data_IF_482830152225
#
_entry.id   IF_482830152225
#
_cell.length_a   1.000
_cell.length_b   1.000
_cell.length_c   1.000
_cell.angle_alpha   90.00
_cell.angle_beta   90.00
_cell.angle_gamma   90.00
#
_symmetry.space_group_name_H-M   'P 1'
#
loop_
_entity.id
_entity.type
_entity.pdbx_description
1 polymer ?
#
# COMPACT_ATOMS: atom_id res chain seq x y z
N UNK A 1 12.51 -9.02 -0.07
CA UNK A 1 11.67 -8.89 -0.93
C UNK A 1 10.82 -7.50 -1.10
N UNK A 2 10.56 -7.57 -1.96
CA UNK A 2 10.48 -6.32 -2.85
C UNK A 2 8.82 -5.71 -2.35
N UNK A 3 8.82 -4.70 -2.81
CA UNK A 3 7.34 -3.94 -3.24
C UNK A 3 7.21 -4.19 -4.60
N UNK A 4 5.20 -5.23 -4.74
CA UNK A 4 5.03 -4.94 -6.14
C UNK A 4 4.33 -3.81 -6.55
N UNK A 5 4.65 -3.52 -7.91
CA UNK A 5 3.68 -2.16 -8.27
C UNK A 5 2.40 -3.30 -9.30
N UNK A 6 1.50 -1.97 -8.59
CA UNK A 6 0.06 -2.62 -8.38
C UNK A 6 -0.82 -1.96 -9.80
N UNK A 7 -1.28 -2.07 -10.33
CA UNK A 7 -2.27 -1.66 -11.68
C UNK A 7 -3.70 -2.24 -11.59
N UNK A 8 -4.29 -1.97 -12.41
CA UNK A 8 -5.42 -2.42 -12.57
C UNK A 8 -5.74 -4.06 -13.17
N UNK A 9 -4.31 -3.95 -14.05
CA UNK A 9 -4.67 -5.52 -14.60
C UNK A 9 -3.94 -6.70 -13.35
N UNK A 10 -3.27 -6.30 -12.30
CA UNK A 10 -3.27 -7.23 -11.47
C UNK A 10 -3.87 -6.72 -10.14
N UNK A 11 -4.26 -6.21 -10.01
CA UNK A 11 -4.87 -5.99 -8.76
C UNK A 11 -5.82 -6.47 -8.03
N UNK A 12 -6.69 -7.18 -8.69
CA UNK A 12 -7.80 -8.51 -8.53
C UNK A 12 -6.80 -9.64 -8.14
N UNK A 13 -6.04 -10.03 -9.10
CA UNK A 13 -4.90 -11.08 -8.20
C UNK A 13 -4.20 -10.90 -7.38
N UNK A 14 -3.57 -9.64 -7.31
CA UNK A 14 -2.10 -9.36 -6.02
C UNK A 14 -2.80 -8.91 -5.11
N UNK A 15 -4.49 -8.27 -4.91
CA UNK A 15 -4.88 -7.85 -4.07
C UNK A 15 -6.26 -8.26 -3.22
N UNK A 16 -6.90 -8.99 -4.10
CA UNK A 16 -8.43 -9.28 -3.60
C UNK A 16 -8.38 -10.41 -3.41
N UNK A 17 -7.74 -11.48 -4.13
CA UNK A 17 -7.62 -13.02 -4.17
C UNK A 17 -6.17 -13.05 -3.08
N UNK A 18 -5.53 -12.15 -2.33
CA UNK A 18 -4.53 -12.68 -1.90
C UNK A 18 -5.12 -13.46 -0.99
N UNK A 19 -4.19 -14.25 -0.03
CA UNK A 19 -4.13 -15.24 1.00
C UNK A 19 -3.80 -14.55 2.15
N UNK A 20 -2.81 -13.99 1.83
CA UNK A 20 -1.49 -12.52 2.88
C UNK A 20 -2.56 -11.71 2.88
N UNK A 21 -1.90 -11.10 4.27
CA UNK A 21 -2.38 -9.12 4.24
C UNK A 21 -1.77 -8.82 3.20
N UNK A 22 -2.15 -7.90 2.63
CA UNK A 22 -1.57 -6.69 1.33
C UNK A 22 -1.39 -5.47 1.97
N UNK A 23 -0.48 -5.05 2.39
CA UNK A 23 -0.76 -3.48 2.69
C UNK A 23 -0.25 -2.47 1.41
N UNK A 24 -0.99 -1.61 0.70
CA UNK A 24 -1.13 -0.95 -0.42
C UNK A 24 -0.46 0.58 -0.43
N UNK A 25 0.27 1.35 -0.65
CA UNK A 25 0.70 2.31 -1.13
C UNK A 25 0.11 3.16 -1.66
N UNK A 26 -0.39 4.36 -1.79
CA UNK A 26 -1.17 5.08 -3.14
C UNK A 26 -0.34 6.25 -2.90
N UNK A 27 0.50 6.44 -3.84
CA UNK A 27 1.47 7.69 -3.88
C UNK A 27 1.75 8.45 -5.57
N UNK A 28 2.66 9.20 -5.53
CA UNK A 28 2.88 9.90 -6.55
C UNK A 28 4.24 10.54 -6.56
N UNK A 29 4.65 10.85 -7.79
CA UNK A 29 6.04 10.94 -8.58
C UNK A 29 6.68 12.16 -7.90
N UNK A 30 5.92 13.02 -7.53
CA UNK A 30 5.84 15.06 -7.16
C UNK A 30 5.35 15.12 -6.00
N UNK A 31 5.37 13.95 -5.06
CA UNK A 31 4.78 13.64 -3.93
C UNK A 31 6.02 13.58 -2.70
N UNK A 32 6.52 15.05 -1.75
CA UNK A 32 7.34 14.68 -1.38
C UNK A 32 7.25 13.88 -0.08
N UNK A 33 6.13 13.84 0.59
CA UNK A 33 6.15 12.80 1.94
C UNK A 33 5.96 11.45 1.48
N UNK A 34 5.43 11.72 0.00
CA UNK A 34 5.41 9.68 -0.41
C UNK A 34 6.82 9.46 -1.00
N UNK A 35 7.77 10.51 -0.92
CA UNK A 35 9.30 9.96 -1.06
C UNK A 35 10.10 9.68 0.31
N UNK A 36 9.39 10.39 1.15
CA UNK A 36 9.49 10.02 2.50
C UNK A 36 9.45 8.92 3.46
N UNK A 37 8.21 8.30 3.15
CA UNK A 37 7.52 7.12 3.23
C UNK A 37 8.05 5.65 2.57
N UNK A 38 8.70 5.97 1.35
CA UNK A 38 9.35 5.09 0.49
C UNK A 38 10.07 4.53 1.42
N UNK A 39 11.66 4.25 1.93
CA UNK A 39 11.95 3.56 2.67
C UNK A 39 11.24 2.96 3.61
N UNK A 40 10.50 3.14 4.14
CA UNK A 40 9.87 2.90 5.58
C UNK A 40 9.30 1.74 4.96
N UNK A 41 8.54 1.85 4.14
CA UNK A 41 7.76 1.30 2.92
C UNK A 41 8.77 -0.45 2.76
N UNK A 42 9.74 -0.33 2.15
CA UNK A 42 10.74 -1.02 1.42
C UNK A 42 11.05 -2.02 3.00
N UNK A 43 11.47 -1.09 3.90
CA UNK A 43 11.72 -1.76 4.83
C UNK A 43 10.36 -2.93 5.88
N UNK A 44 9.65 -1.97 5.71
CA UNK A 44 8.95 -3.06 6.07
C UNK A 44 8.65 -4.34 5.42
N UNK A 45 9.00 -4.21 4.13
CA UNK A 45 8.58 -5.49 2.91
C UNK A 45 9.97 -6.25 3.27
N UNK A 46 10.56 -6.06 3.76
CA UNK A 46 12.32 -6.70 4.06
C UNK A 46 12.03 -7.45 5.32
N UNK A 47 11.24 -6.56 6.18
CA UNK A 47 11.38 -7.33 7.52
C UNK A 47 9.94 -8.19 7.93
N UNK A 48 8.59 -7.81 7.16
CA UNK A 48 7.32 -8.74 7.31
C UNK A 48 8.16 -10.18 6.25
N UNK A 49 8.48 -9.53 5.22
CA UNK A 49 9.23 -10.98 4.15
C UNK A 49 7.79 -11.60 3.56
N UNK A 50 8.07 -13.24 3.46
CA UNK A 50 6.75 -13.37 3.24
C UNK A 50 5.41 -13.63 3.47
N UNK A 51 5.57 -12.98 4.97
CA UNK A 51 4.70 -12.90 6.01
C UNK A 51 3.47 -12.16 4.94
N UNK A 52 3.77 -10.65 4.77
CA UNK A 52 2.31 -10.21 4.31
C UNK A 52 3.03 -9.20 2.34
N UNK A 53 2.20 -9.27 1.91
CA UNK A 53 2.39 -8.35 0.57
C UNK A 53 2.49 -6.93 0.83
N UNK A 54 3.23 -6.60 -0.11
CA UNK A 54 3.55 -5.06 0.28
C UNK A 54 3.25 -4.46 -1.51
N UNK A 55 2.78 -4.07 -2.04
CA UNK A 55 2.05 -2.86 -3.40
C UNK A 55 2.40 -1.29 -3.52
N UNK A 56 2.35 -1.25 -4.05
CA UNK A 56 2.02 0.57 -4.51
C UNK A 56 1.81 0.53 -5.41
N UNK A 57 0.14 1.48 -5.37
CA UNK A 57 -0.22 2.37 -6.91
C UNK A 57 -0.06 3.73 -6.89
N UNK A 58 0.56 3.85 -8.21
CA UNK A 58 0.94 5.85 -8.47
C UNK A 58 -0.45 6.12 -8.93
N UNK A 59 -1.31 6.91 -7.92
CA UNK A 59 -2.88 7.47 -8.44
C UNK A 59 -2.63 8.21 -9.74
N UNK A 60 -1.36 8.78 -10.37
CA UNK A 60 -1.66 9.14 -11.67
C UNK A 60 -1.66 8.25 -12.78
N UNK A 61 -0.97 7.31 -12.71
CA UNK A 61 -1.26 6.18 -13.74
C UNK A 61 -2.81 5.44 -13.48
N UNK A 62 -3.21 5.10 -12.12
CA UNK A 62 -4.35 4.78 -12.04
C UNK A 62 -5.27 5.33 -11.26
N UNK A 63 -5.46 6.32 -11.87
CA UNK A 63 -6.71 6.81 -11.56
C UNK A 63 -7.94 6.42 -10.71
N UNK A 64 -8.44 5.24 -11.51
CA UNK A 64 -9.52 4.46 -11.50
C UNK A 64 -10.19 4.08 -9.71
N UNK A 65 -8.51 3.51 -9.67
CA UNK A 65 -8.21 2.90 -7.96
C UNK A 65 -8.26 3.69 -7.06
N UNK A 66 -7.59 4.64 -7.02
CA UNK A 66 -7.74 5.87 -6.08
C UNK A 66 -8.91 6.19 -6.07
N UNK A 67 -9.76 6.74 -7.12
CA UNK A 67 -11.07 6.48 -6.82
C UNK A 67 -11.88 5.91 -6.32
N UNK A 68 -11.54 4.62 -6.54
CA UNK A 68 -12.63 2.97 -5.99
C UNK A 68 -12.45 3.22 -4.38
N UNK A 69 -11.15 4.02 -4.12
CA UNK A 69 -10.57 3.57 -2.22
C UNK A 69 -10.81 5.00 -1.56
N UNK A 70 -11.65 6.03 -2.37
CA UNK A 70 -11.62 7.43 -1.93
C UNK A 70 -10.28 7.84 -1.58
N UNK A 71 -9.22 7.91 -2.35
CA UNK A 71 -7.88 8.34 -1.47
C UNK A 71 -8.23 9.86 -2.40
N UNK A 72 -8.13 10.54 -1.46
CA UNK A 72 -8.13 11.57 -1.85
C UNK A 72 -6.91 13.19 -0.95
N UNK A 73 -5.81 11.97 -0.37
CA UNK A 73 -4.60 12.66 -0.35
C UNK A 73 -3.41 11.41 -0.23
N UNK A 74 -2.50 11.95 -0.39
CA UNK A 74 -0.93 10.81 -0.16
C UNK A 74 0.01 11.16 0.05
N UNK A 75 0.79 10.26 0.72
CA UNK A 75 0.41 9.21 1.04
C UNK A 75 -0.89 8.63 1.82
N UNK A 76 -1.20 7.45 0.91
CA UNK A 76 -2.44 6.88 2.49
C UNK A 76 -1.56 5.42 2.02
N UNK A 77 -1.98 4.59 3.16
CA UNK A 77 -1.81 3.38 3.32
C UNK A 77 -2.96 2.23 3.38
N UNK A 78 -3.57 1.31 2.62
CA UNK A 78 -4.56 0.86 3.08
C UNK A 78 -4.12 -0.64 3.18
N UNK A 79 -4.72 -1.46 4.35
CA UNK A 79 -4.36 -2.62 4.44
C UNK A 79 -5.72 -3.33 4.41
N UNK A 80 -5.35 -4.72 3.52
CA UNK A 80 -6.45 -5.34 2.80
C UNK A 80 -6.51 -6.69 3.31
N UNK A 81 -7.32 -7.33 3.78
CA UNK A 81 -7.42 -8.92 4.14
C UNK A 81 -8.37 -9.51 3.89
N UNK A 82 -8.01 -10.77 2.91
CA UNK A 82 -9.15 -11.71 2.12
C UNK A 82 -9.71 -10.89 1.75
N UNK A 83 -9.42 -9.40 0.46
CA UNK A 83 -9.70 -8.72 -0.31
C UNK A 83 -10.83 -8.02 -0.20
N UNK A 84 -10.82 -7.35 1.69
CA UNK A 84 -11.93 -6.58 1.94
C UNK A 84 -10.84 -5.37 2.97
N UNK A 85 -10.94 -4.46 2.79
CA UNK A 85 -10.20 -3.22 3.42
C UNK A 85 -10.13 -3.25 4.87
N UNK A 86 -9.60 -3.25 5.89
CA UNK A 86 -9.46 -3.75 6.75
C UNK A 86 -8.86 -2.67 8.06
N UNK A 87 -8.30 -1.16 7.61
CA UNK A 87 -7.31 -0.24 7.96
C UNK A 87 -6.71 0.32 6.89
N UNK A 88 -6.91 1.95 7.12
CA UNK A 88 -6.49 3.02 6.62
C UNK A 88 -5.62 4.20 7.17
N UNK A 89 -4.48 4.81 6.47
CA UNK A 89 -3.98 5.70 7.34
C UNK A 89 -3.52 6.61 6.29
N UNK A 90 -3.12 8.02 6.61
CA UNK A 90 -2.94 8.91 5.73
C UNK A 90 -1.94 9.83 6.15
N UNK A 91 -0.68 10.26 4.94
CA UNK A 91 0.14 10.81 5.42
C UNK A 91 1.43 10.02 6.10
N UNK A 92 2.08 10.60 6.57
CA UNK A 92 3.61 9.90 7.18
C UNK A 92 3.33 9.56 8.29
N UNK A 93 4.19 8.50 8.71
CA UNK A 93 3.58 7.54 10.03
C UNK A 93 4.80 6.80 10.14
N UNK A 94 5.15 6.67 11.53
CA UNK A 94 5.86 6.09 11.98
C UNK A 94 5.64 4.45 11.62
N UNK A 95 7.45 3.79 11.24
CA UNK A 95 7.03 2.16 10.80
C UNK A 95 6.32 1.24 11.87
N UNK A 96 6.52 1.90 13.16
CA UNK A 96 5.36 0.91 13.98
C UNK A 96 3.99 0.59 14.00
N UNK A 97 3.89 2.51 13.28
CA UNK A 97 2.00 2.87 13.50
C UNK A 97 1.75 1.73 12.00
N UNK A 98 2.52 1.76 11.30
CA UNK A 98 1.95 0.74 10.02
C UNK A 98 2.03 -0.19 10.66
N UNK A 99 3.26 -0.84 10.75
CA UNK A 99 3.02 -2.05 11.15
C UNK A 99 1.99 -3.00 12.08
N UNK A 100 1.98 -1.77 13.07
CA UNK A 100 0.50 -2.39 13.73
C UNK A 100 -0.64 -2.70 12.81
N UNK A 101 -1.00 -1.84 12.04
CA UNK A 101 -2.29 -2.27 10.89
C UNK A 101 -2.00 -3.57 10.41
N UNK A 102 -0.89 -4.22 10.73
CA UNK A 102 -0.69 -5.27 9.85
C UNK A 102 -0.62 -6.31 10.75
N UNK A 103 -1.31 -6.17 11.93
CA UNK A 103 -1.72 -7.55 13.07
C UNK A 103 -2.78 -7.62 13.04
#
# INVERSE_FOLDING_TARGET
MSVITINKNNFEEEVLKSEKIVLIDFWASWCGPCRMMSPVIDEIAEEMGENIKVGKINIDEEKELAIKYDVMSIPTFIVFKNGNEVGRSVGVQDKEEIKNMLK
#
